data_IF_995645997891
#
_entry.id   IF_995645997891
#
_cell.length_a   1.000
_cell.length_b   1.000
_cell.length_c   1.000
_cell.angle_alpha   90.00
_cell.angle_beta   90.00
_cell.angle_gamma   90.00
#
_symmetry.space_group_name_H-M   'P 1'
#
loop_
_entity.id
_entity.type
_entity.pdbx_description
1 polymer ?
#
# COMPACT_ATOMS: atom_id res chain seq x y z
N UNK A 1 15.73 -3.82 24.30
CA UNK A 1 13.72 -3.48 24.09
C UNK A 1 13.41 -2.75 24.82
N UNK A 2 12.74 -1.24 24.54
CA UNK A 2 12.50 -0.33 25.22
C UNK A 2 10.77 -1.10 25.44
N UNK A 3 10.83 -1.39 26.31
CA UNK A 3 8.87 -2.06 26.43
C UNK A 3 8.41 -0.18 26.85
N UNK A 4 7.10 -0.50 26.41
CA UNK A 4 6.33 0.29 26.94
C UNK A 4 5.69 -0.38 28.05
N UNK A 5 5.84 0.39 29.31
CA UNK A 5 5.67 -0.39 30.98
C UNK A 5 4.38 0.29 31.18
N UNK A 6 3.93 1.18 30.75
CA UNK A 6 2.54 1.61 31.04
C UNK A 6 1.48 0.86 29.96
N UNK A 7 0.13 0.31 30.70
CA UNK A 7 -0.96 -0.31 30.05
C UNK A 7 -1.69 0.36 29.08
N UNK A 8 -2.01 1.96 29.84
CA UNK A 8 -2.05 2.99 28.93
C UNK A 8 -1.99 3.21 27.61
N UNK A 9 -0.44 3.18 27.60
CA UNK A 9 0.42 3.20 26.47
C UNK A 9 0.36 2.36 25.32
N UNK A 10 0.29 0.83 25.77
CA UNK A 10 0.15 -0.28 25.48
C UNK A 10 -1.05 -0.48 24.38
N UNK A 11 -1.77 -0.22 25.41
CA UNK A 11 -3.60 0.03 24.50
C UNK A 11 -3.80 1.05 23.48
N UNK A 12 -3.03 1.85 23.72
CA UNK A 12 -2.76 3.15 22.81
C UNK A 12 -2.45 3.14 21.18
N UNK A 13 -1.08 2.44 21.69
CA UNK A 13 -0.18 1.71 20.67
C UNK A 13 -0.69 0.58 19.71
N UNK A 14 -1.97 -0.27 20.78
CA UNK A 14 -2.43 -1.49 20.24
C UNK A 14 -3.41 -0.77 19.44
N UNK A 15 -4.08 -0.05 19.57
CA UNK A 15 -5.19 0.95 18.65
C UNK A 15 -5.23 1.66 17.35
N UNK A 16 -3.70 2.23 17.41
CA UNK A 16 -3.24 2.99 16.64
C UNK A 16 -2.56 1.89 15.50
N UNK A 17 -2.06 0.75 16.02
CA UNK A 17 -1.93 -0.60 14.76
C UNK A 17 -2.91 -0.78 13.75
N UNK A 18 -4.27 -1.34 14.87
CA UNK A 18 -5.53 -1.32 14.55
C UNK A 18 -5.88 -0.54 13.00
N UNK A 19 -5.78 0.28 13.76
CA UNK A 19 -6.26 1.65 12.66
C UNK A 19 -4.98 1.62 11.59
N UNK A 20 -4.02 1.31 11.62
CA UNK A 20 -2.64 1.31 10.53
C UNK A 20 -2.87 0.10 9.56
N UNK A 21 -3.03 -1.07 10.22
CA UNK A 21 -3.41 -2.31 9.46
C UNK A 21 -4.64 -2.61 8.53
N UNK A 22 -6.14 -1.72 9.05
CA UNK A 22 -7.10 -1.46 8.53
C UNK A 22 -6.82 -0.85 7.41
N UNK A 23 -6.53 0.87 7.40
CA UNK A 23 -5.89 1.03 5.86
C UNK A 23 -5.30 1.06 5.30
N UNK A 24 -3.65 0.06 5.92
CA UNK A 24 -3.09 -0.55 5.08
C UNK A 24 -3.37 -1.66 4.03
N UNK A 25 -4.68 -2.01 4.30
CA UNK A 25 -5.34 -3.35 3.16
C UNK A 25 -5.06 -3.44 1.73
N UNK A 26 -5.12 -1.90 1.46
CA UNK A 26 -4.79 -2.03 0.11
C UNK A 26 -3.77 -2.59 0.30
N UNK A 27 -2.34 -2.20 0.88
CA UNK A 27 -1.23 -2.28 0.46
C UNK A 27 -0.90 -4.11 0.44
N UNK A 28 -1.68 -4.84 0.72
CA UNK A 28 -1.69 -6.28 0.58
C UNK A 28 -1.62 -7.01 -0.71
N UNK A 29 -2.13 -5.75 -1.49
CA UNK A 29 -2.04 -6.62 -3.14
C UNK A 29 -0.75 -6.08 -3.96
N UNK A 30 0.23 -5.32 -3.01
CA UNK A 30 1.55 -5.23 -3.78
C UNK A 30 2.32 -6.09 -2.82
N UNK A 31 3.86 -6.37 -3.28
CA UNK A 31 4.57 -7.08 -2.68
C UNK A 31 4.91 -6.66 -1.76
N UNK A 32 4.92 -7.48 -0.25
CA UNK A 32 5.47 -6.87 0.70
C UNK A 32 6.26 -8.01 1.73
N UNK A 33 6.75 -8.96 0.57
CA UNK A 33 7.69 -10.13 1.51
C UNK A 33 8.98 -9.72 2.11
N UNK A 34 9.16 -8.11 1.41
CA UNK A 34 10.19 -7.72 2.22
C UNK A 34 10.80 -7.15 3.76
N UNK A 35 8.84 -7.10 4.07
CA UNK A 35 9.25 -6.43 5.43
C UNK A 35 9.81 -7.01 6.64
N UNK A 36 10.14 -8.53 6.22
CA UNK A 36 11.41 -9.34 7.38
C UNK A 36 12.52 -9.20 7.08
N UNK A 37 13.39 -8.96 6.12
CA UNK A 37 14.60 -8.33 5.77
C UNK A 37 14.67 -7.07 6.88
N UNK A 38 13.60 -5.95 6.24
CA UNK A 38 13.94 -4.69 7.15
C UNK A 38 14.31 -4.41 8.39
N UNK A 39 13.54 -5.56 9.04
CA UNK A 39 14.22 -5.89 10.97
C UNK A 39 15.65 -5.72 11.54
N UNK A 40 16.43 -6.07 10.37
CA UNK A 40 18.07 -5.97 10.19
C UNK A 40 17.79 -4.80 9.82
N UNK A 41 19.13 -4.00 10.34
CA UNK A 41 20.06 -2.98 10.32
C UNK A 41 20.14 -2.16 8.72
N UNK A 42 19.50 -2.01 7.91
CA UNK A 42 19.46 -1.19 6.06
C UNK A 42 18.76 -0.42 5.95
N UNK A 43 19.05 0.93 5.75
CA UNK A 43 18.28 2.12 4.58
C UNK A 43 17.94 1.29 3.11
N UNK A 44 18.81 0.02 3.02
CA UNK A 44 18.20 -0.80 1.48
C UNK A 44 17.87 -2.05 1.22
N UNK A 45 17.02 -2.43 0.65
CA UNK A 45 16.98 -4.01 0.50
C UNK A 45 16.79 -4.38 -0.84
N UNK A 46 18.01 -5.26 -1.21
CA UNK A 46 18.34 -5.44 -2.01
C UNK A 46 17.60 -7.04 -2.45
N UNK A 47 16.53 -6.66 -3.53
CA UNK A 47 15.81 -8.29 -4.26
C UNK A 47 16.21 -9.08 -5.61
N UNK A 48 16.52 -9.99 -5.34
CA UNK A 48 17.10 -10.39 -6.72
C UNK A 48 15.55 -10.88 -7.50
N UNK A 49 15.45 -10.14 -9.00
CA UNK A 49 14.64 -10.79 -9.59
C UNK A 49 14.67 -11.99 -10.28
N UNK A 50 14.38 -12.81 -10.63
CA UNK A 50 14.70 -14.08 -11.43
C UNK A 50 13.93 -13.30 -12.95
N UNK A 51 14.79 -13.29 -14.13
CA UNK A 51 14.51 -12.90 -15.53
C UNK A 51 13.60 -14.17 -16.10
N UNK A 52 12.85 -13.84 -17.01
CA UNK A 52 12.44 -15.45 -17.39
C UNK A 52 13.40 -16.44 -18.16
N UNK A 53 13.19 -17.28 -17.97
CA UNK A 53 14.52 -18.37 -19.16
C UNK A 53 13.53 -19.09 -20.08
N UNK A 54 14.32 -18.97 -21.14
CA UNK A 54 13.21 -19.59 -22.14
C UNK A 54 13.79 -21.08 -22.73
N UNK A 55 12.96 -22.13 -22.60
CA UNK A 55 13.70 -23.51 -23.10
C UNK A 55 14.21 -23.69 -24.56
N UNK A 56 15.68 -24.22 -24.48
CA UNK A 56 15.82 -24.56 -26.17
C UNK A 56 15.71 -25.93 -26.28
N UNK A 57 15.80 -25.83 -27.59
CA UNK A 57 15.50 -27.64 -27.81
C UNK A 57 16.65 -28.39 -27.27
N UNK A 58 16.84 -29.67 -27.35
CA UNK A 58 18.41 -30.27 -26.76
C UNK A 58 18.68 -30.59 -28.15
N UNK A 59 19.68 -30.32 -28.59
CA UNK A 59 20.32 -30.84 -29.58
C UNK A 59 22.24 -31.92 -29.24
N UNK A 60 21.98 -33.03 -28.50
CA UNK A 60 22.82 -33.75 -27.82
C UNK A 60 23.64 -33.01 -27.19
N UNK A 61 23.78 -31.97 -26.70
CA UNK A 61 24.65 -31.00 -25.77
C UNK A 61 24.18 -30.33 -24.84
N UNK A 62 24.08 -30.23 -23.60
CA UNK A 62 23.51 -29.41 -22.52
C UNK A 62 24.66 -28.16 -22.65
N UNK A 63 23.34 -27.40 -22.89
CA UNK A 63 24.03 -25.78 -23.09
C UNK A 63 24.20 -25.06 -21.95
N UNK A 64 24.64 -23.74 -21.50
CA UNK A 64 24.35 -23.23 -20.52
C UNK A 64 23.83 -22.19 -20.91
N UNK A 65 22.77 -22.59 -20.08
CA UNK A 65 21.12 -21.47 -19.95
C UNK A 65 21.90 -20.26 -19.15
N UNK A 66 21.73 -18.90 -20.43
CA UNK A 66 21.64 -17.20 -19.63
C UNK A 66 20.52 -16.80 -18.53
N UNK A 67 20.47 -17.08 -17.16
CA UNK A 67 19.82 -16.61 -16.06
C UNK A 67 20.38 -15.56 -16.12
N UNK A 68 19.50 -13.95 -16.10
CA UNK A 68 19.58 -12.87 -15.88
C UNK A 68 19.57 -12.84 -14.39
N UNK A 69 19.67 -12.70 -12.97
CA UNK A 69 19.24 -11.70 -11.98
C UNK A 69 19.60 -10.65 -11.90
N UNK A 70 18.33 -9.83 -12.10
CA UNK A 70 18.33 -8.18 -12.46
C UNK A 70 18.52 -7.90 -10.88
N UNK A 71 18.79 -7.47 -9.76
CA UNK A 71 18.56 -6.72 -8.35
C UNK A 71 17.92 -5.52 -8.44
N UNK A 72 16.81 -5.94 -7.60
CA UNK A 72 15.89 -4.55 -7.37
C UNK A 72 15.91 -3.77 -6.06
N UNK A 73 16.06 -2.68 -6.14
CA UNK A 73 16.89 -2.21 -4.95
C UNK A 73 15.75 -1.34 -4.40
N UNK A 74 15.16 -1.71 -3.24
CA UNK A 74 14.18 -0.89 -2.02
C UNK A 74 14.97 0.23 -1.18
N UNK A 75 14.81 1.27 -1.35
CA UNK A 75 15.47 2.92 -0.67
C UNK A 75 14.54 3.13 0.63
N UNK A 76 14.40 2.66 1.64
CA UNK A 76 13.78 3.41 2.93
C UNK A 76 14.11 4.46 3.31
N UNK A 77 14.22 5.44 2.50
CA UNK A 77 14.27 6.76 2.38
C UNK A 77 12.89 7.80 2.90
N UNK A 78 12.04 7.43 3.33
CA UNK A 78 10.87 8.16 3.48
C UNK A 78 10.69 7.60 5.05
N UNK A 79 10.67 8.75 5.99
CA UNK A 79 10.22 8.64 7.63
C UNK A 79 8.89 9.98 7.11
N UNK A 80 8.17 9.17 7.94
CA UNK A 80 6.58 9.59 8.18
C UNK A 80 6.62 9.72 9.67
N UNK A 81 6.27 10.90 10.21
CA UNK A 81 5.57 10.82 11.66
C UNK A 81 4.15 11.42 11.85
N UNK A 82 3.01 10.89 12.89
CA UNK A 82 2.07 11.60 12.94
C UNK A 82 2.09 12.31 14.42
N UNK A 83 2.10 13.52 14.66
CA UNK A 83 2.97 14.21 16.18
C UNK A 83 1.21 14.47 16.59
N UNK A 84 0.80 13.96 17.66
CA UNK A 84 0.04 14.62 19.07
C UNK A 84 0.40 14.87 19.85
N UNK A 85 0.19 16.30 19.85
CA UNK A 85 0.35 17.44 21.20
C UNK A 85 -0.56 17.56 22.07
N UNK A 86 -0.58 17.69 23.13
CA UNK A 86 -2.00 17.63 24.51
C UNK A 86 -0.79 18.39 25.48
N UNK A 87 -1.73 20.06 25.78
CA UNK A 87 -1.57 20.61 26.86
C UNK A 87 -1.50 19.85 28.32
N UNK A 88 -1.12 20.03 29.71
CA UNK A 88 -1.40 19.86 30.58
C UNK A 88 -2.84 19.95 31.02
N UNK A 89 -3.47 20.48 30.56
CA UNK A 89 -4.91 20.52 31.03
C UNK A 89 -5.56 19.78 30.03
N UNK A 90 -4.90 19.34 28.71
CA UNK A 90 -5.89 18.48 27.77
C UNK A 90 -5.74 17.30 28.56
N UNK A 91 -4.82 17.02 29.03
CA UNK A 91 -4.32 15.45 29.08
C UNK A 91 -4.72 15.23 30.43
N UNK A 92 -5.12 16.16 31.21
CA UNK A 92 -5.64 15.75 32.73
C UNK A 92 -7.29 15.51 32.08
N UNK A 93 -8.11 16.49 31.51
CA UNK A 93 -9.04 16.57 30.98
C UNK A 93 -9.57 14.74 30.14
N UNK A 94 -8.62 14.48 29.58
CA UNK A 94 -8.53 13.51 28.09
C UNK A 94 -9.07 12.28 28.68
N UNK A 95 -9.79 11.67 28.74
CA UNK A 95 -10.34 9.75 28.95
C UNK A 95 -9.21 9.05 27.93
N UNK A 96 -9.02 8.06 28.78
CA UNK A 96 -8.58 6.91 27.97
C UNK A 96 -8.81 6.43 26.93
N UNK A 97 -9.99 6.45 26.70
CA UNK A 97 -10.95 6.42 25.26
C UNK A 97 -10.94 6.87 24.16
N UNK A 98 -10.86 8.98 24.59
CA UNK A 98 -10.15 9.77 23.34
C UNK A 98 -8.74 9.39 23.02
N UNK A 99 -7.80 9.05 23.60
CA UNK A 99 -6.81 8.85 23.11
C UNK A 99 -6.44 7.51 22.54
N UNK A 100 -7.34 6.64 23.05
CA UNK A 100 -7.57 5.18 21.74
C UNK A 100 -8.03 5.82 20.67
N UNK A 101 -8.88 6.44 20.47
CA UNK A 101 -9.51 7.40 19.46
C UNK A 101 -8.56 7.89 18.46
N UNK A 102 -7.59 8.61 18.80
CA UNK A 102 -6.73 9.62 18.58
C UNK A 102 -5.48 8.71 17.84
N UNK A 103 -5.23 7.50 18.97
CA UNK A 103 -4.25 6.53 18.51
C UNK A 103 -4.70 5.74 17.06
N UNK A 104 -5.58 5.66 16.90
CA UNK A 104 -6.28 5.04 15.92
C UNK A 104 -6.42 5.95 14.42
N UNK A 105 -6.79 7.05 14.46
CA UNK A 105 -6.74 7.90 13.46
C UNK A 105 -5.24 8.45 13.23
N UNK A 106 -4.08 8.45 14.00
CA UNK A 106 -2.83 8.27 13.63
C UNK A 106 -2.25 7.30 12.94
N UNK A 107 -2.86 5.91 13.34
CA UNK A 107 -2.21 5.20 12.55
C UNK A 107 -3.23 4.92 11.05
N UNK A 108 -4.37 5.49 11.03
CA UNK A 108 -4.96 5.40 9.72
C UNK A 108 -4.41 6.60 9.20
N UNK A 109 -3.71 7.81 9.75
CA UNK A 109 -3.41 8.83 8.66
C UNK A 109 -1.57 8.39 8.04
N UNK A 110 -1.23 7.95 9.04
CA UNK A 110 0.11 7.20 8.25
C UNK A 110 0.00 6.04 7.44
N UNK A 111 -1.35 5.10 7.57
CA UNK A 111 -1.42 4.23 6.79
C UNK A 111 -1.97 5.13 5.22
N UNK A 112 -2.30 5.90 5.23
CA UNK A 112 -2.71 6.89 4.25
C UNK A 112 -2.08 7.32 3.54
N UNK A 113 -0.90 7.84 4.29
CA UNK A 113 0.53 8.64 3.64
C UNK A 113 1.38 7.83 2.64
N UNK A 114 1.76 6.21 3.80
CA UNK A 114 1.94 5.50 2.72
C UNK A 114 1.56 4.76 1.58
N UNK A 115 0.11 4.92 1.44
CA UNK A 115 -0.32 4.39 0.02
C UNK A 115 -0.63 5.70 -0.72
N UNK A 116 -0.85 7.01 -0.66
CA UNK A 116 -0.36 8.28 -1.41
C UNK A 116 1.29 7.87 -1.60
N UNK A 117 2.16 7.83 -1.15
CA UNK A 117 3.39 7.65 -1.39
C UNK A 117 3.65 6.35 -2.57
N UNK A 118 3.24 5.22 -2.18
CA UNK A 118 2.74 3.80 -3.37
C UNK A 118 2.23 4.26 -4.60
N UNK A 119 1.02 4.99 -4.66
CA UNK A 119 0.16 5.66 -5.74
C UNK A 119 1.14 6.65 -6.61
N UNK A 120 2.33 7.39 -5.93
CA UNK A 120 2.67 8.45 -6.59
C UNK A 120 3.74 7.80 -7.03
N UNK A 121 4.03 6.44 -7.34
CA UNK A 121 4.89 6.02 -8.55
C UNK A 121 4.14 5.34 -9.82
N UNK A 122 2.76 5.57 -9.53
CA UNK A 122 1.63 4.80 -10.84
C UNK A 122 1.81 6.40 -11.56
N UNK A 123 2.24 7.41 -11.46
CA UNK A 123 2.40 8.86 -12.15
C UNK A 123 3.17 8.56 -13.76
N UNK A 124 2.85 9.53 -14.41
CA UNK A 124 3.72 9.78 -15.68
C UNK A 124 4.91 10.27 -15.42
N UNK A 125 5.65 10.37 -14.46
CA UNK A 125 6.79 10.86 -14.19
C UNK A 125 8.33 10.07 -14.84
N UNK A 126 7.37 9.03 -14.77
CA UNK A 126 8.30 7.56 -15.10
C UNK A 126 7.94 6.79 -16.17
N UNK A 127 7.81 7.34 -17.18
CA UNK A 127 7.35 6.55 -18.66
C UNK A 127 7.80 5.43 -18.99
N UNK A 128 9.16 4.89 -18.93
CA UNK A 128 9.42 3.92 -19.20
C UNK A 128 9.07 2.51 -18.87
N UNK A 129 8.34 2.83 -17.21
CA UNK A 129 8.21 1.64 -16.75
C UNK A 129 6.49 1.43 -16.75
N UNK A 130 5.51 1.90 -17.57
CA UNK A 130 4.47 1.15 -18.14
C UNK A 130 4.36 0.87 -19.32
N UNK A 131 3.75 -0.44 -18.98
CA UNK A 131 3.23 -0.99 -20.64
C UNK A 131 1.83 -0.43 -20.77
N UNK A 132 1.75 0.48 -21.93
CA UNK A 132 1.11 1.39 -21.88
C UNK A 132 -0.20 2.09 -21.35
N UNK A 133 0.25 3.34 -21.23
CA UNK A 133 -1.14 4.38 -20.50
C UNK A 133 -2.12 4.11 -21.70
N UNK A 134 -3.59 3.29 -20.85
CA UNK A 134 -4.79 3.79 -21.28
C UNK A 134 -5.33 5.04 -21.46
N UNK A 135 -5.89 5.74 -22.35
CA UNK A 135 -6.39 7.09 -22.51
C UNK A 135 -7.49 7.06 -23.02
N UNK A 136 -8.59 6.75 -21.65
CA UNK A 136 -9.81 7.04 -21.84
C UNK A 136 -10.92 8.47 -21.19
N UNK A 137 -12.03 8.87 -21.87
CA UNK A 137 -12.39 10.09 -21.10
C UNK A 137 -13.09 9.30 -20.05
N UNK A 138 -13.37 9.52 -19.01
CA UNK A 138 -13.60 8.93 -18.21
C UNK A 138 -15.66 8.85 -18.22
N UNK A 139 -16.28 9.53 -19.03
CA UNK A 139 -17.72 9.35 -19.11
C UNK A 139 -16.99 8.26 -20.73
N UNK A 140 -16.64 7.60 -20.57
CA UNK A 140 -16.33 6.24 -22.27
C UNK A 140 -15.94 4.97 -21.19
N UNK A 141 -15.42 5.22 -19.79
CA UNK A 141 -14.95 4.29 -18.92
C UNK A 141 -16.37 3.25 -18.74
N UNK A 142 -16.42 2.12 -19.37
CA UNK A 142 -16.73 0.59 -19.44
C UNK A 142 -16.55 -0.61 -19.18
N UNK A 143 -17.13 -1.76 -18.82
CA UNK A 143 -16.11 -3.15 -18.51
C UNK A 143 -15.88 -3.24 -19.65
N UNK A 144 -15.89 -3.06 -21.16
CA UNK A 144 -15.12 -3.58 -21.76
C UNK A 144 -13.88 -3.10 -22.11
N UNK A 145 -13.28 -2.05 -21.08
CA UNK A 145 -12.05 -1.53 -21.57
C UNK A 145 -11.31 -2.30 -20.40
N UNK A 146 -11.55 -2.80 -19.14
CA UNK A 146 -11.39 -3.83 -18.32
C UNK A 146 -10.68 -5.27 -19.20
N UNK A 147 -11.39 -5.33 -20.71
CA UNK A 147 -11.63 -6.45 -21.09
C UNK A 147 -10.00 -6.08 -21.86
N UNK A 148 -9.57 -5.12 -22.51
CA UNK A 148 -8.27 -4.77 -23.09
C UNK A 148 -6.89 -4.79 -22.33
N UNK A 149 -7.65 -4.10 -21.40
CA UNK A 149 -6.10 -4.20 -20.44
C UNK A 149 -6.25 -5.40 -20.11
N UNK A 150 -7.00 -6.22 -19.65
CA UNK A 150 -6.72 -7.89 -19.23
C UNK A 150 -5.80 -8.75 -20.71
N UNK A 151 -6.22 -8.19 -21.94
CA UNK A 151 -5.29 -8.64 -23.12
C UNK A 151 -4.20 -8.01 -22.85
N UNK A 152 -3.72 -7.27 -23.17
CA UNK A 152 -2.61 -6.98 -23.11
C UNK A 152 -1.62 -6.86 -21.85
N UNK A 153 -2.27 -7.15 -20.90
CA UNK A 153 -1.13 -8.00 -19.12
C UNK A 153 -1.43 -9.16 -19.88
N UNK A 154 -1.95 -10.14 -19.94
CA UNK A 154 -1.33 -11.25 -20.87
C UNK A 154 -0.67 -11.29 -21.90
N UNK A 155 -0.65 -10.72 -23.19
CA UNK A 155 0.17 -10.72 -23.87
C UNK A 155 1.35 -10.46 -23.25
N UNK A 156 1.89 -9.73 -22.77
CA UNK A 156 3.09 -9.20 -21.51
C UNK A 156 3.40 -10.14 -20.60
N UNK A 157 2.90 -11.31 -20.85
CA UNK A 157 2.84 -12.72 -20.08
C UNK A 157 2.81 -12.67 -18.29
N UNK A 158 1.98 -11.84 -18.32
CA UNK A 158 1.28 -11.52 -16.59
C UNK A 158 0.86 -12.13 -15.99
N UNK A 159 1.46 -12.84 -14.70
CA UNK A 159 0.12 -14.15 -14.44
C UNK A 159 -1.13 -13.31 -14.11
N UNK A 160 -1.88 -14.29 -14.25
CA UNK A 160 -3.85 -14.29 -14.34
C UNK A 160 -4.18 -14.08 -12.93
N UNK A 161 -3.42 -14.14 -11.60
CA UNK A 161 -4.30 -14.36 -10.47
C UNK A 161 -3.63 -13.45 -9.62
N UNK A 162 -4.72 -13.19 -9.14
CA UNK A 162 -4.34 -11.62 -7.94
C UNK A 162 -4.14 -9.95 -8.54
N UNK A 163 -5.06 -10.41 -9.96
CA UNK A 163 -4.84 -9.01 -10.71
C UNK A 163 -5.85 -8.00 -9.75
N UNK A 164 -5.36 -6.71 -9.79
CA UNK A 164 -6.50 -5.92 -9.28
C UNK A 164 -6.26 -4.32 -9.63
N UNK A 165 -7.74 -3.58 -9.61
CA UNK A 165 -7.86 -2.32 -10.82
C UNK A 165 -7.89 -1.39 -9.27
N UNK A 166 -7.61 -0.35 -9.24
CA UNK A 166 -7.94 0.81 -8.97
C UNK A 166 -8.34 2.17 -9.46
N UNK A 167 -9.55 1.70 -9.09
CA UNK A 167 -10.29 3.45 -9.73
C UNK A 167 -10.70 4.31 -8.98
N UNK A 168 -10.21 5.40 -9.42
CA UNK A 168 -11.39 6.83 -8.34
C UNK A 168 -12.66 7.06 -8.30
N UNK A 169 -13.48 7.31 -7.06
CA UNK A 169 -15.09 7.23 -6.77
C UNK A 169 -15.70 7.94 -8.42
N UNK A 170 -15.02 8.27 -9.40
CA UNK A 170 -16.48 8.66 -10.70
C UNK A 170 -15.96 7.18 -11.68
N UNK A 171 -14.74 7.04 -11.70
CA UNK A 171 -14.63 5.49 -13.11
C UNK A 171 -15.44 4.53 -11.98
N UNK A 172 -15.53 4.35 -11.04
CA UNK A 172 -16.01 3.10 -10.11
C UNK A 172 -17.28 3.48 -10.10
N UNK A 173 -18.14 4.49 -10.14
CA UNK A 173 -19.22 4.84 -10.41
C UNK A 173 -19.88 4.86 -11.49
N UNK A 174 -19.08 5.03 -12.56
CA UNK A 174 -19.69 4.55 -14.13
C UNK A 174 -19.18 2.47 -13.78
N UNK A 175 -18.40 1.75 -13.30
CA UNK A 175 -19.16 0.78 -13.37
C UNK A 175 -19.38 0.20 -12.82
N UNK A 176 -20.44 1.20 -11.85
CA UNK A 176 -21.16 0.46 -11.41
C UNK A 176 -22.32 0.36 -12.04
N UNK A 177 -22.74 1.66 -12.78
CA UNK A 177 -23.71 2.14 -13.24
C UNK A 177 -23.95 1.16 -15.03
N UNK A 178 -22.43 0.43 -15.46
CA UNK A 178 -22.36 -0.21 -16.70
C UNK A 178 -23.55 -1.11 -16.87
N UNK A 179 -24.26 -1.42 -17.90
CA UNK A 179 -25.61 -2.10 -17.95
C UNK A 179 -25.10 -3.64 -17.95
N UNK A 180 -23.64 -4.14 -18.65
CA UNK A 180 -23.37 -5.38 -18.39
C UNK A 180 -22.91 -5.68 -17.36
N UNK A 181 -22.44 -5.16 -15.73
CA UNK A 181 -22.68 -5.34 -14.43
C UNK A 181 -24.05 -5.56 -14.46
N UNK A 182 -25.00 -4.08 -14.56
CA UNK A 182 -25.79 -4.00 -13.87
C UNK A 182 -26.98 -6.15 -14.46
N UNK A 183 -26.88 -6.60 -15.55
CA UNK A 183 -27.49 -7.52 -16.23
C UNK A 183 -26.81 -9.06 -15.66
N UNK A 184 -25.59 -8.90 -15.50
CA UNK A 184 -24.85 -9.80 -14.83
C UNK A 184 -25.35 -10.16 -13.37
N UNK A 185 -25.76 -9.08 -13.02
CA UNK A 185 -25.96 -9.24 -11.33
C UNK A 185 -27.56 -9.30 -11.14
N UNK A 186 -28.81 -9.28 -12.27
CA UNK A 186 -30.01 -9.43 -12.18
C UNK A 186 -29.74 -11.14 -12.43
N UNK A 187 -28.83 -11.59 -13.33
CA UNK A 187 -28.56 -13.31 -12.89
C UNK A 187 -28.53 -14.09 -11.74
N UNK A 188 -27.37 -13.68 -10.72
CA UNK A 188 -26.63 -14.09 -9.68
C UNK A 188 -27.47 -13.61 -8.43
N UNK A 189 -26.64 -12.44 -8.16
CA UNK A 189 -26.71 -11.86 -6.76
C UNK A 189 -26.70 -10.00 -6.82
N UNK A 190 -27.99 -9.84 -5.69
CA UNK A 190 -28.32 -8.32 -5.28
C UNK A 190 -27.24 -7.60 -4.91
N UNK A 191 -25.94 -8.29 -4.61
CA UNK A 191 -25.16 -7.83 -3.77
C UNK A 191 -24.56 -6.41 -4.15
N UNK A 192 -24.35 -5.90 -5.47
CA UNK A 192 -23.51 -4.64 -6.20
C UNK A 192 -24.47 -3.72 -5.67
N UNK A 193 -25.76 -3.91 -6.19
CA UNK A 193 -26.77 -2.93 -5.87
C UNK A 193 -27.09 -2.03 -4.26
N UNK A 194 -26.90 -3.30 -3.49
CA UNK A 194 -27.35 -3.08 -2.25
C UNK A 194 -25.54 -2.82 -1.42
N UNK A 195 -24.35 -3.34 -1.93
CA UNK A 195 -23.62 -3.33 -1.19
C UNK A 195 -22.67 -1.97 -1.60
N UNK A 196 -22.78 -1.51 -3.10
CA UNK A 196 -21.70 -0.51 -3.90
C UNK A 196 -21.06 -1.08 -4.09
N UNK A 197 -20.42 -2.91 -4.31
CA UNK A 197 -19.25 -3.52 -3.98
C UNK A 197 -19.46 -4.00 -5.68
N UNK A 198 -18.53 -3.48 -6.43
CA UNK A 198 -18.21 -4.13 -7.73
C UNK A 198 -17.70 -5.57 -7.49
N UNK A 199 -18.22 -6.85 -8.01
CA UNK A 199 -17.35 -8.14 -7.60
C UNK A 199 -16.21 -8.29 -8.90
N UNK A 200 -15.41 -9.60 -9.15
CA UNK A 200 -14.47 -9.69 -9.77
C UNK A 200 -14.67 -9.66 -10.92
N UNK A 201 -14.26 -8.50 -12.05
CA UNK A 201 -14.48 -8.66 -13.09
C UNK A 201 -13.40 -8.82 -13.96
N UNK A 202 -13.38 -9.84 -15.49
CA UNK A 202 -12.50 -10.38 -16.34
C UNK A 202 -11.27 -10.85 -15.45
N UNK A 203 -11.43 -11.20 -13.84
CA UNK A 203 -10.41 -11.75 -13.67
C UNK A 203 -9.44 -10.82 -12.43
N UNK A 204 -10.17 -9.44 -12.03
CA UNK A 204 -9.14 -8.03 -11.54
C UNK A 204 -10.39 -7.77 -10.80
N UNK A 205 -9.93 -7.81 -9.05
CA UNK A 205 -10.21 -7.04 -7.99
C UNK A 205 -10.08 -6.01 -8.36
N UNK A 206 -11.49 -5.48 -7.86
CA UNK A 206 -12.00 -4.12 -8.55
C UNK A 206 -12.19 -3.17 -7.08
N UNK A 207 -11.01 -2.41 -6.84
CA UNK A 207 -11.15 -1.41 -5.97
C UNK A 207 -11.48 0.41 -5.97
N UNK A 208 -12.01 0.41 -5.34
CA UNK A 208 -12.29 1.97 -5.02
C UNK A 208 -11.21 2.68 -4.54
N UNK A 209 -10.50 3.72 -4.56
CA UNK A 209 -9.70 4.64 -3.84
C UNK A 209 -9.68 5.98 -3.93
N UNK A 210 -9.92 7.01 -3.09
CA UNK A 210 -9.60 8.29 -3.46
C UNK A 210 -8.56 8.98 -3.46
N UNK A 211 -7.09 7.92 -3.07
CA UNK A 211 -6.28 8.31 -2.32
C UNK A 211 -5.14 8.21 -4.08
N UNK A 212 -6.06 8.04 -5.56
CA UNK A 212 -5.25 8.04 -6.59
C UNK A 212 -4.96 9.38 -7.13
N UNK A 213 -3.65 9.80 -7.34
CA UNK A 213 -3.23 11.26 -8.05
C UNK A 213 -3.77 11.49 -9.49
N UNK A 214 -4.43 12.98 -9.12
CA UNK A 214 -5.31 13.60 -10.05
C UNK A 214 -4.35 14.26 -11.02
N UNK A 215 -3.03 13.69 -10.67
CA UNK A 215 -1.75 14.50 -11.81
C UNK A 215 -1.55 13.81 -12.96
N UNK A 216 -2.16 14.37 -13.78
CA UNK A 216 -1.23 13.81 -15.24
C UNK A 216 -2.62 13.22 -15.37
N UNK A 217 -4.02 13.49 -15.16
CA UNK A 217 -5.74 13.63 -15.45
C UNK A 217 -5.94 11.93 -15.14
N UNK A 218 -5.03 11.20 -14.37
CA UNK A 218 -4.97 9.66 -13.96
C UNK A 218 -6.08 9.63 -12.93
N UNK A 219 -6.97 8.55 -13.38
CA UNK A 219 -8.02 8.23 -12.36
C UNK A 219 -8.40 6.47 -11.79
N UNK A 220 -7.04 5.57 -12.47
CA UNK A 220 -7.48 3.87 -12.28
C UNK A 220 -5.58 4.14 -12.93
N UNK A 221 -5.68 2.75 -12.42
CA UNK A 221 -4.43 1.80 -12.89
C UNK A 221 -4.83 0.48 -12.59
N UNK A 222 -4.17 -0.41 -12.92
CA UNK A 222 -4.03 -1.80 -13.04
C UNK A 222 -2.68 -2.85 -12.46
N UNK A 223 -2.70 -3.46 -11.97
CA UNK A 223 -1.67 -3.91 -11.36
C UNK A 223 -1.31 -4.99 -10.58
N UNK A 224 -0.50 -5.88 -10.77
CA UNK A 224 -0.13 -7.42 -10.49
C UNK A 224 0.68 -7.10 -9.47
N UNK A 225 0.39 -8.29 -8.17
CA UNK A 225 1.26 -7.86 -6.97
C UNK A 225 2.80 -7.80 -7.32
N UNK A 226 3.39 -8.73 -8.01
CA UNK A 226 4.79 -8.00 -8.45
C UNK A 226 5.29 -6.83 -9.17
N UNK A 227 4.39 -5.86 -9.69
CA UNK A 227 4.54 -4.77 -9.89
C UNK A 227 5.08 -4.01 -9.33
N UNK A 228 4.36 -3.68 -8.27
CA UNK A 228 5.45 -2.80 -7.18
C UNK A 228 5.53 -3.37 -5.89
N UNK A 229 6.86 -2.96 -5.44
CA UNK A 229 7.09 -3.72 -4.04
C UNK A 229 7.24 -2.59 -2.84
N UNK A 230 6.97 -2.93 -1.54
CA UNK A 230 6.90 -1.83 -0.91
C UNK A 230 7.24 -2.22 0.39
N UNK A 231 8.09 -1.90 1.09
CA UNK A 231 8.79 -2.15 2.45
C UNK A 231 8.37 -1.18 3.49
N UNK A 232 8.51 -1.45 4.88
CA UNK A 232 8.00 -0.66 5.98
C UNK A 232 8.87 -1.12 7.02
N UNK A 233 9.47 -0.33 7.75
CA UNK A 233 10.29 -0.55 9.30
C UNK A 233 9.48 0.73 10.38
N UNK A 234 9.47 0.11 11.28
CA UNK A 234 9.58 0.84 12.59
C UNK A 234 10.84 0.92 13.22
N UNK A 235 11.00 1.90 13.57
CA UNK A 235 12.64 2.88 14.33
C UNK A 235 12.43 2.23 15.61
N UNK A 236 13.35 1.17 15.89
CA UNK A 236 13.36 1.20 17.63
C UNK A 236 14.07 2.50 18.04
N UNK A 237 14.07 3.56 19.42
CA UNK A 237 14.55 4.45 19.41
C UNK A 237 16.20 3.88 20.10
N UNK A 238 16.94 4.69 20.11
CA UNK A 238 17.86 4.67 19.86
C UNK A 238 18.47 4.88 21.60
N UNK A 239 17.61 5.90 22.45
CA UNK A 239 17.91 6.42 23.79
C UNK A 239 16.51 6.22 24.20
N UNK A 240 16.14 4.91 24.45
CA UNK A 240 14.94 4.81 25.17
C UNK A 240 14.64 5.68 26.43
N UNK A 241 15.57 5.93 27.49
CA UNK A 241 15.64 6.32 28.45
C UNK A 241 15.53 8.03 28.33
N UNK A 242 15.15 8.49 27.28
CA UNK A 242 15.14 9.76 27.11
C UNK A 242 13.91 9.96 26.73
N UNK A 243 12.90 9.52 26.67
CA UNK A 243 11.37 9.25 26.77
C UNK A 243 10.65 8.74 27.77
N UNK A 244 9.20 9.04 28.27
CA UNK A 244 8.52 8.27 28.95
C UNK A 244 7.92 6.98 28.68
N UNK A 245 7.47 6.92 27.25
CA UNK A 245 7.20 5.65 26.54
C UNK A 245 7.70 5.83 25.90
N UNK A 246 8.43 4.52 25.25
CA UNK A 246 8.85 4.33 23.45
C UNK A 246 8.77 3.02 23.23
N UNK A 247 8.52 2.46 21.90
CA UNK A 247 8.39 1.29 21.61
C UNK A 247 8.02 0.85 19.81
N UNK A 248 8.09 -0.47 19.57
CA UNK A 248 7.77 -0.96 18.59
C UNK A 248 6.72 -1.71 18.36
N UNK A 249 5.59 -1.65 17.83
CA UNK A 249 4.44 -2.38 18.02
C UNK A 249 4.49 -3.16 17.03
N UNK A 250 4.23 -4.42 16.56
CA UNK A 250 4.17 -4.91 14.91
C UNK A 250 2.86 -5.80 15.69
N UNK A 251 2.53 -5.95 14.20
CA UNK A 251 0.96 -6.68 13.88
C UNK A 251 1.89 -8.49 13.69
N UNK A 252 1.93 -9.51 14.15
CA UNK A 252 2.42 -10.72 13.92
C UNK A 252 2.06 -11.38 12.33
N UNK A 253 0.35 -11.06 12.15
CA UNK A 253 0.22 -11.95 11.01
C UNK A 253 1.01 -11.10 9.26
N UNK A 254 0.78 -9.55 9.38
CA UNK A 254 0.79 -8.85 8.40
C UNK A 254 2.80 -8.18 8.58
N UNK A 255 3.16 -8.49 9.45
CA UNK A 255 4.41 -8.23 9.75
C UNK A 255 4.41 -6.75 9.91
N UNK A 256 3.67 -6.02 9.90
CA UNK A 256 3.27 -4.33 10.12
C UNK A 256 3.53 -3.55 11.09
N UNK A 257 4.71 -2.91 11.04
CA UNK A 257 5.35 -2.01 12.41
C UNK A 257 5.37 -0.95 12.31
N UNK A 258 4.57 -0.55 13.51
CA UNK A 258 4.64 1.19 13.82
C UNK A 258 5.45 1.42 15.45
N UNK A 259 6.51 2.27 15.18
CA UNK A 259 6.90 3.21 16.32
C UNK A 259 6.22 4.40 17.10
N UNK A 260 6.18 4.38 18.45
CA UNK A 260 5.68 5.35 19.22
C UNK A 260 6.42 5.53 20.03
N UNK A 261 6.89 7.19 20.53
CA UNK A 261 7.29 7.79 20.96
C UNK A 261 6.68 8.95 21.84
N UNK A 262 6.46 8.80 23.53
CA UNK A 262 6.00 9.94 24.35
C UNK A 262 7.32 10.34 24.78
N UNK A 263 6.72 11.34 24.81
CA UNK A 263 7.66 12.59 25.76
C UNK A 263 6.86 13.51 26.83
N UNK A 264 7.16 14.28 27.68
CA UNK A 264 6.76 15.46 27.95
C UNK A 264 7.71 16.62 27.92
N UNK A 265 8.20 17.89 27.81
CA UNK A 265 8.17 18.73 27.05
C UNK A 265 8.13 20.09 28.65
N UNK A 266 8.88 20.41 29.51
CA UNK A 266 8.50 21.22 30.76
C UNK A 266 8.81 22.24 30.40
N UNK A 267 9.06 22.73 29.62
CA UNK A 267 9.28 24.29 28.99
C UNK A 267 8.15 24.89 28.11
N UNK A 268 6.92 24.21 28.24
CA UNK A 268 5.74 24.43 27.75
C UNK A 268 4.46 23.50 27.73
N UNK A 269 4.98 22.51 29.16
CA UNK A 269 4.15 21.92 29.90
C UNK A 269 3.03 21.02 28.62
N UNK A 270 4.05 20.68 27.77
CA UNK A 270 2.87 19.48 26.84
C UNK A 270 3.53 18.26 26.54
N UNK A 271 2.87 17.47 26.90
CA UNK A 271 2.59 15.67 26.62
C UNK A 271 3.08 15.41 24.76
N UNK A 272 4.19 14.80 24.54
CA UNK A 272 4.11 14.58 23.04
C UNK A 272 3.81 13.20 22.48
N UNK A 273 2.80 12.92 21.48
CA UNK A 273 2.92 11.36 21.61
C UNK A 273 2.95 11.06 19.90
N UNK A 274 4.10 10.31 19.81
CA UNK A 274 4.63 10.77 17.87
C UNK A 274 3.90 9.40 17.78
N UNK A 275 3.52 9.12 16.30
CA UNK A 275 3.68 7.30 15.79
C UNK A 275 4.29 8.22 14.43
N UNK A 276 5.81 6.75 14.21
CA UNK A 276 6.09 7.00 13.25
C UNK A 276 6.45 5.47 12.31
N UNK A 277 6.44 5.97 11.05
CA UNK A 277 7.42 4.36 10.07
C UNK A 277 8.09 5.47 9.16
N UNK A 278 9.28 4.19 9.03
CA UNK A 278 10.26 4.39 7.58
C UNK A 278 9.74 3.15 6.83
N UNK A 279 9.73 3.91 5.44
CA UNK A 279 9.19 2.55 4.14
C UNK A 279 9.85 3.87 3.31
N UNK A 280 10.01 2.39 1.91
CA UNK A 280 10.03 2.69 0.95
C UNK A 280 9.58 2.23 -0.15
N UNK A 281 9.08 2.30 -1.60
CA UNK A 281 8.76 1.79 -2.50
C UNK A 281 9.59 1.93 -3.85
N UNK A 282 9.25 0.53 -4.91
CA UNK A 282 10.28 0.60 -5.90
C UNK A 282 9.16 -0.31 -6.91
N UNK A 283 10.10 -0.35 -8.43
CA UNK A 283 9.13 -0.83 -9.22
C UNK A 283 10.00 -2.27 -8.83
N UNK A 284 8.59 -3.20 -8.98
CA UNK A 284 9.31 -5.08 -9.67
C UNK A 284 9.10 -4.81 -11.07
N UNK A 285 8.01 -6.18 -11.59
CA UNK A 285 8.35 -6.19 -12.56
C UNK A 285 6.80 -5.50 -13.51
N UNK A 286 7.69 -4.40 -14.14
CA UNK A 286 6.82 -3.00 -15.19
C UNK A 286 6.10 -3.78 -15.68
N UNK A 287 5.73 -4.59 -16.75
CA UNK A 287 5.00 -5.05 -17.48
C UNK A 287 3.53 -5.70 -16.61
N UNK A 288 3.49 -5.80 -14.78
CA UNK A 288 2.60 -6.15 -14.21
C UNK A 288 1.91 -4.67 -14.39
N UNK A 289 2.25 -3.61 -14.62
CA UNK A 289 1.51 -2.08 -14.17
C UNK A 289 0.51 -1.46 -15.56
N UNK A 290 -0.05 -1.06 -15.10
CA UNK A 290 -0.83 -0.29 -16.26
C UNK A 290 -1.75 0.83 -15.87
N UNK A 291 -1.59 2.02 -16.62
CA UNK A 291 -2.11 3.52 -16.02
C UNK A 291 -3.31 3.54 -17.11
N UNK A 292 -3.84 4.02 -15.85
CA UNK A 292 -5.24 4.24 -16.99
C UNK A 292 -5.63 6.05 -16.64
N UNK A 293 -5.69 7.13 -17.89
CA UNK A 293 -5.62 7.90 -17.84
C UNK A 293 -6.97 8.55 -18.97
N UNK A 294 -7.33 10.07 -18.07
CA UNK A 294 -8.07 10.73 -19.14
C UNK A 294 -7.16 11.98 -19.96
N UNK A 295 -7.77 11.88 -20.92
CA UNK A 295 -7.55 12.96 -22.20
C UNK A 295 -8.33 14.03 -22.27
#
# INVERSE_FOLDING_TARGET
MATLTNVNDKIIAQRALEGFTEYLHPMNLFSTSYSDETKNKGDTIIVPLVGTLTATTFNQDYQVGGGTLTAVTINLNVHKIVPLSLTDVQFANSSVAQLEKWGFQAGQALATAITQHVFSYVTSGSPSFFNTAYTYPVASWNVSRIATIRQAMTVAKVPMDNRSLFLDPTAYSQTLSDTNISYAMYAGTNDALREGRVPRVYGFDIRESNLIPTTDTMYGFACHPSALALAIRALAPQAPSAYEAAGVVTNAETGAALGMRRHYQPSNGTHYLNFEAIFGATYGITAGLSRIAFR
#
